data_IF_805023994764
#
_entry.id   IF_805023994764
#
_cell.length_a   1.000
_cell.length_b   1.000
_cell.length_c   1.000
_cell.angle_alpha   90.00
_cell.angle_beta   90.00
_cell.angle_gamma   90.00
#
_symmetry.space_group_name_H-M   'P 1'
#
loop_
_entity.id
_entity.type
_entity.pdbx_description
1 polymer ?
#
# COMPACT_ATOMS: atom_id res chain seq x y z
N UNK A 1 -6.97 -8.94 23.73
CA UNK A 1 -5.82 -9.41 25.14
C UNK A 1 -5.72 -7.65 26.02
N UNK A 2 -5.59 -6.91 25.19
CA UNK A 2 -5.34 -5.38 25.35
C UNK A 2 -6.45 -4.94 26.53
N UNK A 3 -7.71 -5.09 26.07
CA UNK A 3 -8.57 -4.48 26.38
C UNK A 3 -9.25 -5.29 28.05
N UNK A 4 -8.69 -6.69 28.19
CA UNK A 4 -8.93 -7.36 29.59
C UNK A 4 -7.91 -6.72 30.49
N UNK A 5 -6.58 -6.31 29.60
CA UNK A 5 -5.46 -6.15 30.81
C UNK A 5 -4.75 -5.18 30.84
N UNK A 6 -5.18 -4.01 30.24
CA UNK A 6 -4.84 -2.49 30.67
C UNK A 6 -5.60 -1.20 30.80
N UNK A 7 -5.48 -0.62 31.35
CA UNK A 7 -6.31 0.70 31.25
C UNK A 7 -6.65 1.45 29.82
N UNK A 8 -7.77 1.96 29.13
CA UNK A 8 -7.79 2.75 28.18
C UNK A 8 -7.98 3.88 28.38
N UNK A 9 -7.31 4.98 27.69
CA UNK A 9 -7.61 6.36 27.46
C UNK A 9 -7.49 6.50 25.82
N UNK A 10 -8.54 7.61 25.64
CA UNK A 10 -8.76 7.68 24.29
C UNK A 10 -7.83 9.31 23.96
N UNK A 11 -6.44 8.82 23.48
CA UNK A 11 -5.49 10.68 23.36
C UNK A 11 -6.54 11.82 22.45
N UNK A 12 -6.81 10.94 21.26
CA UNK A 12 -7.64 11.39 19.85
C UNK A 12 -8.46 10.99 19.25
N UNK A 13 -9.27 10.75 18.39
CA UNK A 13 -9.88 10.01 17.22
C UNK A 13 -9.32 8.60 17.19
N UNK A 14 -9.44 7.75 16.89
CA UNK A 14 -8.58 6.70 16.63
C UNK A 14 -6.99 6.22 16.99
N UNK A 15 -6.56 7.30 18.50
CA UNK A 15 -5.87 7.02 18.69
C UNK A 15 -5.53 6.59 20.60
N UNK A 16 -5.38 5.64 20.89
CA UNK A 16 -5.46 5.37 22.00
C UNK A 16 -4.42 4.85 22.87
N UNK A 17 -4.63 5.13 24.34
CA UNK A 17 -3.36 4.79 25.38
C UNK A 17 -3.66 3.72 26.27
N UNK A 18 -2.74 2.41 25.90
CA UNK A 18 -3.08 1.38 27.04
C UNK A 18 -2.16 1.57 28.09
N UNK A 19 -2.52 1.47 29.85
CA UNK A 19 -1.40 1.49 30.45
C UNK A 19 -1.59 0.02 30.98
N UNK A 20 -0.78 -0.73 30.73
CA UNK A 20 -0.86 -1.97 31.48
C UNK A 20 -0.52 -2.42 32.91
N UNK A 21 -0.76 -3.61 33.65
CA UNK A 21 -0.82 -3.34 35.09
C UNK A 21 0.64 -3.48 36.06
N UNK A 22 1.74 -3.34 35.16
CA UNK A 22 3.28 -3.37 34.97
C UNK A 22 3.64 -1.32 35.14
N UNK A 23 2.44 -0.50 34.51
CA UNK A 23 3.02 0.45 34.29
C UNK A 23 3.63 0.73 32.92
N UNK A 24 3.61 0.30 31.98
CA UNK A 24 4.39 0.17 31.02
C UNK A 24 3.23 0.66 29.90
N UNK A 25 3.07 1.43 29.04
CA UNK A 25 2.27 1.96 28.46
C UNK A 25 2.67 1.37 26.60
N UNK A 26 1.49 1.57 26.06
CA UNK A 26 1.21 1.26 24.88
C UNK A 26 -0.14 1.93 24.03
N UNK A 27 0.69 2.84 22.76
CA UNK A 27 -0.15 3.16 22.37
C UNK A 27 -0.61 2.79 21.07
N UNK A 28 -1.94 2.63 20.46
CA UNK A 28 -2.61 1.55 19.77
C UNK A 28 -3.17 2.46 18.50
N UNK A 29 -2.74 2.65 17.58
CA UNK A 29 -3.56 3.31 16.47
C UNK A 29 -4.72 2.84 15.53
N UNK A 30 -5.61 2.95 15.23
CA UNK A 30 -6.85 2.78 14.26
C UNK A 30 -7.55 1.36 15.44
N UNK A 31 -7.70 1.40 16.75
CA UNK A 31 -7.95 -0.40 16.75
C UNK A 31 -7.31 -1.18 16.33
N UNK A 32 -5.67 -0.97 15.85
CA UNK A 32 -5.22 -2.15 15.19
C UNK A 32 -5.83 -2.78 13.57
N UNK A 33 -7.08 -1.50 12.99
CA UNK A 33 -7.01 -1.62 11.57
C UNK A 33 -5.78 -0.84 10.85
N UNK A 34 -5.75 -1.02 9.41
CA UNK A 34 -5.44 0.07 8.58
C UNK A 34 -4.92 1.47 9.26
N UNK A 35 -4.06 1.99 9.24
CA UNK A 35 -3.82 2.93 9.93
C UNK A 35 -3.18 4.46 9.10
N UNK A 36 -3.30 4.02 7.85
CA UNK A 36 -2.82 4.79 6.69
C UNK A 36 -4.49 5.23 6.31
N UNK A 37 -5.88 4.50 6.68
CA UNK A 37 -7.16 5.04 6.55
C UNK A 37 -7.51 5.07 7.75
N UNK A 38 -7.25 5.04 8.75
CA UNK A 38 -7.76 5.24 10.28
C UNK A 38 -7.43 6.76 11.14
N UNK A 39 -5.99 6.94 11.01
CA UNK A 39 -5.08 7.67 11.64
C UNK A 39 -4.59 8.70 10.69
N UNK A 40 -5.05 8.60 9.10
CA UNK A 40 -4.29 9.16 8.10
C UNK A 40 -5.17 9.81 6.72
N UNK A 41 -5.09 10.26 5.94
CA UNK A 41 -5.72 11.11 5.41
C UNK A 41 -5.92 10.07 3.79
N UNK A 42 -4.88 8.61 3.89
CA UNK A 42 -4.99 7.84 3.20
C UNK A 42 -3.95 8.17 2.57
N UNK A 43 -3.64 7.58 0.72
CA UNK A 43 -2.84 8.32 -0.37
C UNK A 43 -3.60 8.93 -1.19
N UNK A 44 -3.26 9.85 -2.20
CA UNK A 44 -3.72 10.10 -3.39
C UNK A 44 -4.31 9.83 -4.41
N UNK A 45 -5.16 9.54 -4.95
CA UNK A 45 -5.99 8.70 -6.27
C UNK A 45 -5.04 8.74 -7.03
N UNK A 46 -4.01 10.08 -7.72
CA UNK A 46 -3.07 9.35 -8.41
C UNK A 46 -2.34 8.59 -8.37
N UNK A 47 -1.54 8.38 -6.99
CA UNK A 47 -0.68 7.52 -6.42
C UNK A 47 -1.19 6.01 -6.79
N UNK A 48 -2.36 5.75 -6.33
CA UNK A 48 -3.53 4.71 -6.26
C UNK A 48 -3.33 4.61 -7.80
N UNK A 49 -3.74 5.46 -8.32
CA UNK A 49 -3.77 4.67 -9.84
C UNK A 49 -2.27 4.06 -10.26
N UNK A 50 -1.32 4.32 -9.92
CA UNK A 50 -0.20 3.79 -10.55
C UNK A 50 -0.17 2.10 -9.92
N UNK A 51 -0.74 1.81 -9.09
CA UNK A 51 -1.27 0.35 -8.80
C UNK A 51 -1.80 -0.18 -9.22
N UNK A 52 -3.12 0.33 -9.54
CA UNK A 52 -4.25 -0.58 -10.12
C UNK A 52 -3.89 -0.54 -11.83
N UNK A 53 -3.40 0.56 -12.29
CA UNK A 53 -3.00 0.23 -13.63
C UNK A 53 -1.78 -0.95 -13.51
N UNK A 54 -1.25 -1.24 -12.65
CA UNK A 54 0.45 -2.13 -12.61
C UNK A 54 -0.39 -3.63 -12.41
N UNK A 55 -1.72 -3.42 -11.46
CA UNK A 55 -3.17 -4.73 -11.22
C UNK A 55 -2.99 -5.36 -12.64
N UNK A 56 -3.78 -4.21 -13.43
CA UNK A 56 -4.86 -4.50 -14.37
C UNK A 56 -3.44 -5.04 -15.55
N UNK A 57 -2.61 -4.56 -15.85
CA UNK A 57 -1.63 -5.21 -16.28
C UNK A 57 -0.72 -6.52 -16.25
N UNK A 58 -0.44 -6.66 -15.04
CA UNK A 58 -0.16 -7.86 -14.28
C UNK A 58 -1.43 -9.26 -14.85
N UNK A 59 -2.57 -9.03 -14.91
CA UNK A 59 -3.68 -9.62 -14.94
C UNK A 59 -3.70 -9.99 -17.18
N UNK A 60 -3.46 -8.71 -17.22
CA UNK A 60 -3.23 -8.78 -19.12
C UNK A 60 -1.80 -9.76 -19.38
N UNK A 61 -0.89 -9.47 -18.49
CA UNK A 61 0.09 -10.26 -18.87
C UNK A 61 -0.30 -11.30 -18.59
N UNK A 62 -0.52 -12.50 -17.75
CA UNK A 62 -1.40 -13.67 -17.19
C UNK A 62 -2.42 -14.19 -18.27
N UNK A 63 -3.25 -13.55 -18.92
CA UNK A 63 -4.30 -13.67 -19.75
C UNK A 63 -3.57 -13.84 -21.02
N UNK A 64 -2.51 -13.34 -21.27
CA UNK A 64 -2.32 -13.31 -23.07
C UNK A 64 -0.87 -14.15 -23.10
N UNK A 65 -0.25 -14.41 -22.18
CA UNK A 65 0.93 -15.55 -22.08
C UNK A 65 0.77 -16.23 -20.72
N UNK A 66 -0.24 -16.58 -20.59
CA UNK A 66 -0.54 -17.64 -19.51
C UNK A 66 0.46 -19.43 -19.92
N UNK A 67 1.17 -19.44 -20.97
CA UNK A 67 1.77 -20.48 -21.27
C UNK A 67 3.26 -20.55 -21.06
N UNK A 68 3.49 -19.10 -20.62
CA UNK A 68 4.98 -18.87 -20.64
C UNK A 68 4.79 -18.87 -18.59
N UNK A 69 3.75 -18.87 -18.05
CA UNK A 69 3.42 -19.44 -16.83
C UNK A 69 3.17 -20.38 -16.02
N UNK A 70 3.77 -20.65 -14.83
CA UNK A 70 3.44 -22.04 -14.27
C UNK A 70 2.63 -21.41 -12.84
N UNK A 71 1.96 -22.46 -11.68
CA UNK A 71 1.50 -22.19 -10.74
C UNK A 71 2.06 -21.39 -10.00
N UNK A 72 2.91 -20.90 -9.73
CA UNK A 72 3.83 -20.16 -8.67
C UNK A 72 4.19 -18.51 -8.87
N UNK A 73 4.72 -17.87 -7.96
CA UNK A 73 4.49 -16.15 -7.67
C UNK A 73 5.58 -16.07 -8.58
N UNK A 74 5.29 -14.81 -9.24
CA UNK A 74 6.58 -14.47 -10.54
C UNK A 74 6.89 -12.59 -10.38
N UNK A 75 7.91 -12.31 -10.35
CA UNK A 75 7.72 -10.74 -10.58
C UNK A 75 7.59 -10.26 -12.04
N UNK A 76 6.94 -9.23 -11.95
CA UNK A 76 6.21 -8.19 -12.93
C UNK A 76 6.94 -8.12 -14.01
N UNK A 77 7.46 -7.97 -15.15
CA UNK A 77 8.31 -7.68 -16.33
C UNK A 77 8.05 -6.30 -15.89
N UNK A 78 9.67 -6.15 -15.98
CA UNK A 78 10.11 -4.50 -15.79
C UNK A 78 9.70 -3.41 -16.82
N UNK A 79 9.50 -3.66 -18.35
CA UNK A 79 8.61 -2.97 -19.19
C UNK A 79 7.56 -2.99 -18.82
N UNK A 80 6.31 -3.76 -18.10
CA UNK A 80 5.41 -3.37 -17.63
C UNK A 80 5.18 -2.31 -16.77
N UNK A 81 6.01 -2.05 -15.30
CA UNK A 81 6.42 -1.31 -14.25
C UNK A 81 6.56 0.24 -15.29
N UNK A 82 7.88 0.34 -16.06
CA UNK A 82 8.19 1.09 -16.61
C UNK A 82 6.74 1.67 -17.72
N UNK A 83 5.75 1.03 -18.46
CA UNK A 83 4.93 1.55 -19.03
C UNK A 83 3.44 1.99 -18.12
N UNK A 84 3.69 1.62 -16.85
CA UNK A 84 2.75 1.98 -15.56
C UNK A 84 2.99 3.55 -15.34
N UNK A 85 4.61 3.63 -15.19
CA UNK A 85 5.21 5.30 -15.07
C UNK A 85 5.10 6.14 -16.05
N UNK A 86 5.08 5.79 -17.58
CA UNK A 86 5.46 6.66 -18.53
C UNK A 86 3.55 7.25 -18.80
N UNK A 87 2.67 6.31 -18.82
CA UNK A 87 1.61 6.74 -19.01
C UNK A 87 0.80 7.51 -17.68
N UNK A 88 1.52 7.42 -16.34
CA UNK A 88 1.31 7.99 -15.42
C UNK A 88 2.24 10.23 -15.96
N UNK A 89 3.24 10.01 -15.62
CA UNK A 89 3.60 10.72 -15.98
C UNK A 89 3.27 11.71 -17.50
N UNK A 90 2.91 11.14 -18.82
CA UNK A 90 2.76 11.81 -19.52
C UNK A 90 1.35 12.96 -19.40
N UNK A 91 0.48 12.33 -18.02
CA UNK A 91 -1.14 13.34 -17.93
C UNK A 91 -0.36 14.64 -17.47
N UNK A 92 0.93 14.44 -16.84
CA UNK A 92 1.60 15.56 -15.74
C UNK A 92 2.40 16.52 -16.56
N UNK A 93 2.46 15.98 -18.08
CA UNK A 93 3.37 16.83 -18.44
C UNK A 93 5.05 16.36 -18.34
N UNK A 94 5.28 15.62 -18.01
CA UNK A 94 6.88 14.89 -17.49
C UNK A 94 7.06 13.70 -18.41
N UNK A 95 8.40 13.26 -18.87
CA UNK A 95 8.79 12.40 -19.77
C UNK A 95 9.43 11.29 -18.28
N UNK A 96 9.79 10.17 -18.67
CA UNK A 96 10.38 8.64 -18.28
C UNK A 96 11.90 9.07 -19.01
N UNK A 97 12.74 9.26 -18.31
CA UNK A 97 14.30 9.13 -18.56
C UNK A 97 14.70 7.68 -18.73
N UNK A 98 15.57 7.51 -20.31
CA UNK A 98 16.23 6.60 -20.54
C UNK A 98 17.28 6.62 -20.17
N UNK A 99 17.38 5.55 -19.09
CA UNK A 99 18.86 5.12 -18.42
C UNK A 99 19.83 5.22 -19.30
N UNK A 100 21.32 5.33 -19.78
CA UNK A 100 21.77 4.95 -20.14
C UNK A 100 22.91 3.79 -19.80
N UNK A 101 23.15 2.65 -20.48
CA UNK A 101 23.72 1.54 -20.01
C UNK A 101 24.82 1.49 -19.14
#
# INVERSE_FOLDING_TARGET
WLKKNATRDEVKPQVDLYTLKSGNQIILLAEGRLVNLGCATGHPSFVMSNSFTNQTLAQLELWTNTSKYENKVYMLPKHLDEKVASLHLKKIGVELDELTP
#
